data_IF_795526783002
#
_entry.id   IF_795526783002
#
_cell.length_a   1.000
_cell.length_b   1.000
_cell.length_c   1.000
_cell.angle_alpha   90.00
_cell.angle_beta   90.00
_cell.angle_gamma   90.00
#
_symmetry.space_group_name_H-M   'P 1'
#
loop_
_entity.id
_entity.type
_entity.pdbx_description
1 polymer ?
#
# COMPACT_ATOMS: atom_id res chain seq x y z
N UNK A 1 8.12 31.64 17.66
CA UNK A 1 6.77 31.63 17.08
C UNK A 1 6.87 31.22 15.55
N UNK A 2 7.58 30.44 14.78
CA UNK A 2 6.10 29.13 15.12
C UNK A 2 6.81 27.68 15.07
N UNK A 3 6.95 26.60 15.67
CA UNK A 3 6.94 25.28 15.66
C UNK A 3 5.79 24.44 15.38
N UNK A 4 5.38 24.48 14.57
CA UNK A 4 4.14 23.87 14.13
C UNK A 4 4.78 22.78 12.70
N UNK A 5 5.17 21.85 12.99
CA UNK A 5 5.66 21.02 11.74
C UNK A 5 5.81 19.14 12.32
N UNK A 6 5.04 19.19 13.58
CA UNK A 6 5.18 17.61 13.94
C UNK A 6 4.07 17.31 14.12
N UNK A 7 3.15 16.94 13.26
CA UNK A 7 1.77 16.00 13.49
C UNK A 7 0.91 15.71 11.86
N UNK A 8 2.27 15.22 11.11
CA UNK A 8 1.39 14.62 9.69
C UNK A 8 1.88 13.15 9.61
N UNK A 9 2.58 12.70 10.62
CA UNK A 9 3.14 11.19 10.28
C UNK A 9 2.10 10.33 10.97
N UNK A 10 1.50 10.60 11.97
CA UNK A 10 0.86 9.60 12.49
C UNK A 10 -0.67 9.09 12.11
N UNK A 11 -1.12 9.41 10.94
CA UNK A 11 -3.09 9.34 10.65
C UNK A 11 -2.94 7.79 9.77
N UNK A 12 -1.84 7.56 9.23
CA UNK A 12 -1.95 6.49 8.48
C UNK A 12 -1.20 5.54 8.31
N UNK A 13 -2.12 4.22 9.83
CA UNK A 13 -1.31 3.05 10.04
C UNK A 13 -1.00 2.20 8.82
N UNK A 14 0.27 1.28 8.87
CA UNK A 14 -0.08 0.31 8.42
C UNK A 14 -0.96 -0.73 8.22
N UNK A 15 -1.45 -1.49 7.32
CA UNK A 15 -2.17 -2.54 7.05
C UNK A 15 -1.81 -3.61 5.61
N UNK A 16 -1.85 -4.79 5.60
CA UNK A 16 -1.35 -5.24 4.37
C UNK A 16 -2.10 -4.75 3.08
N UNK A 17 -3.57 -4.29 3.38
CA UNK A 17 -4.15 -3.79 1.88
C UNK A 17 -3.63 -2.13 1.89
N UNK A 18 -3.32 -2.00 2.85
CA UNK A 18 -2.83 -0.45 2.73
C UNK A 18 -1.67 -0.47 1.87
N UNK A 19 -0.91 -0.96 2.06
CA UNK A 19 0.88 -1.77 1.81
C UNK A 19 0.46 -2.07 0.48
N UNK A 20 0.05 -2.83 -0.31
CA UNK A 20 -0.43 -3.29 -1.88
C UNK A 20 -1.00 -2.37 -2.41
N UNK A 21 -1.85 -1.67 -2.06
CA UNK A 21 -2.70 -0.40 -2.58
C UNK A 21 -1.20 0.85 -2.77
N UNK A 22 -0.25 0.71 -2.26
CA UNK A 22 0.70 2.58 -2.57
C UNK A 22 1.52 1.50 -3.69
N UNK A 23 2.34 0.04 -2.93
CA UNK A 23 2.56 -1.06 -3.66
C UNK A 23 2.61 -0.91 -5.69
N UNK A 24 0.55 -1.25 -5.56
CA UNK A 24 0.48 -1.54 -7.06
C UNK A 24 0.63 0.25 -7.56
N UNK A 25 0.41 0.77 -6.89
CA UNK A 25 0.02 2.76 -7.25
C UNK A 25 1.69 3.05 -7.73
N UNK A 26 3.13 2.70 -6.78
CA UNK A 26 4.15 2.76 -7.22
C UNK A 26 4.69 2.35 -8.65
N UNK A 27 4.02 0.70 -8.49
CA UNK A 27 4.82 0.07 -10.03
C UNK A 27 3.78 0.59 -11.19
N UNK A 28 2.57 1.81 -11.30
CA UNK A 28 1.92 2.31 -12.28
C UNK A 28 1.09 1.37 -12.51
N UNK A 29 0.64 0.48 -11.69
CA UNK A 29 -0.77 -0.60 -11.86
C UNK A 29 -2.07 0.04 -11.46
N UNK A 30 -1.98 0.89 -10.87
CA UNK A 30 -3.13 1.70 -11.05
C UNK A 30 -3.82 3.29 -12.06
N UNK A 31 -4.85 2.86 -12.09
CA UNK A 31 -5.44 3.76 -13.14
C UNK A 31 -6.69 4.74 -12.50
N UNK A 32 -6.81 5.55 -12.96
CA UNK A 32 -8.85 6.07 -12.75
C UNK A 32 -9.20 6.19 -14.43
N UNK A 33 -10.17 5.56 -14.12
CA UNK A 33 -11.17 5.80 -15.48
C UNK A 33 -12.52 6.15 -15.51
N UNK A 34 -13.02 6.92 -15.84
CA UNK A 34 -14.10 7.45 -15.64
C UNK A 34 -14.39 7.80 -13.95
N UNK A 35 -13.39 8.35 -13.42
CA UNK A 35 -13.38 8.84 -12.46
C UNK A 35 -13.45 7.89 -11.30
N UNK A 36 -12.82 6.31 -12.00
CA UNK A 36 -12.84 5.35 -10.71
C UNK A 36 -11.53 4.81 -10.79
N UNK A 37 -11.14 4.33 -9.21
CA UNK A 37 -9.73 3.32 -9.59
C UNK A 37 -9.55 2.33 -9.85
N UNK A 38 -9.54 2.20 -10.78
CA UNK A 38 -8.70 0.34 -11.67
C UNK A 38 -7.73 -0.14 -11.25
N UNK A 39 -7.11 -1.62 -11.43
CA UNK A 39 -5.99 -2.26 -11.80
C UNK A 39 -5.80 -1.99 -13.64
N UNK A 40 -4.75 -1.99 -13.89
CA UNK A 40 -4.91 -1.74 -15.28
C UNK A 40 -4.48 -2.39 -16.10
N UNK A 41 -4.59 -3.85 -15.64
CA UNK A 41 -4.52 -5.09 -16.46
C UNK A 41 -5.62 -5.57 -16.31
N UNK A 42 -6.88 -4.62 -15.93
CA UNK A 42 -8.58 -5.25 -15.90
C UNK A 42 -8.74 -5.77 -14.83
N UNK A 43 -7.95 -6.79 -13.88
CA UNK A 43 -8.19 -7.42 -13.07
C UNK A 43 -8.84 -6.26 -11.67
N UNK A 44 -9.75 -7.24 -11.05
CA UNK A 44 -10.43 -6.65 -10.15
C UNK A 44 -9.80 -6.83 -8.77
N UNK A 45 -9.48 -5.35 -8.18
CA UNK A 45 -9.08 -5.42 -7.04
C UNK A 45 -9.80 -5.76 -5.79
N UNK A 46 -9.07 -6.45 -4.76
CA UNK A 46 -9.43 -6.54 -3.49
C UNK A 46 -10.33 -5.55 -3.07
N UNK A 47 -11.21 -5.64 -2.07
CA UNK A 47 -12.19 -5.01 -1.55
C UNK A 47 -11.41 -4.36 -0.50
N UNK A 48 -10.26 -4.97 0.38
CA UNK A 48 -9.37 -4.19 0.67
C UNK A 48 -8.02 -3.25 0.61
N UNK A 49 -8.08 -2.82 -0.57
CA UNK A 49 -6.83 -2.85 -1.38
C UNK A 49 -7.41 -1.64 -1.60
N UNK A 50 -8.80 -1.63 -2.52
CA UNK A 50 -9.77 -0.75 -3.27
C UNK A 50 -10.16 0.04 -2.08
N UNK A 51 -10.60 0.13 -0.72
CA UNK A 51 -10.69 0.98 0.39
C UNK A 51 -9.51 1.65 0.57
N UNK A 52 -9.05 1.06 0.73
CA UNK A 52 -7.20 1.53 0.68
C UNK A 52 -6.68 2.90 -0.23
N UNK A 53 -7.31 2.30 -1.67
CA UNK A 53 -7.34 3.47 -2.71
C UNK A 53 -7.82 4.21 -2.49
N UNK A 54 -8.91 4.19 -2.07
CA UNK A 54 -9.83 5.85 -1.65
C UNK A 54 -9.52 6.45 -0.98
N UNK A 55 -8.96 5.68 0.10
CA UNK A 55 -8.66 6.34 1.52
C UNK A 55 -7.47 7.53 1.32
N UNK A 56 -6.01 6.58 0.82
CA UNK A 56 -4.92 7.23 0.07
C UNK A 56 -5.36 8.74 -0.89
N UNK A 57 -6.31 8.19 -2.10
CA UNK A 57 -6.35 9.67 -2.61
C UNK A 57 -7.14 10.38 -1.47
N UNK A 58 -7.95 10.69 -0.78
CA UNK A 58 -8.73 11.33 0.06
C UNK A 58 -7.82 12.29 0.65
N UNK A 59 -7.18 11.53 1.09
CA UNK A 59 -6.05 12.00 2.13
C UNK A 59 -4.60 12.64 0.96
N UNK A 60 -4.69 12.63 -0.08
CA UNK A 60 -3.53 13.42 -0.77
C UNK A 60 -2.11 12.40 -1.21
N UNK A 61 -2.57 11.31 -0.47
CA UNK A 61 -1.25 10.21 -0.60
C UNK A 61 -1.11 9.78 -2.26
N UNK A 62 -1.84 9.93 -3.36
CA UNK A 62 -2.13 9.37 -4.54
C UNK A 62 -2.51 10.77 -5.35
N UNK A 63 -2.43 11.21 -6.36
CA UNK A 63 -2.66 11.85 -7.59
C UNK A 63 -2.74 11.24 -8.78
N UNK A 64 -3.68 11.48 -9.31
CA UNK A 64 -4.52 11.15 -10.96
C UNK A 64 -3.91 12.03 -11.75
N UNK A 65 -2.91 11.79 -12.48
CA UNK A 65 -2.20 12.54 -13.79
C UNK A 65 -3.07 12.83 -14.62
N UNK A 66 -3.89 14.03 -14.61
CA UNK A 66 -4.63 14.26 -16.24
C UNK A 66 -3.20 14.06 -17.33
N UNK A 67 -2.97 13.42 -18.68
CA UNK A 67 -2.74 13.55 -19.53
C UNK A 67 -2.95 14.51 -20.24
N UNK A 68 -1.75 15.32 -21.05
CA UNK A 68 -1.75 16.57 -21.93
C UNK A 68 -2.97 16.86 -22.75
N UNK A 69 -3.66 17.43 -22.88
CA UNK A 69 -5.43 17.21 -24.01
C UNK A 69 -5.14 17.10 -25.22
N UNK A 70 -5.49 15.71 -25.81
CA UNK A 70 -5.70 15.48 -26.89
C UNK A 70 -5.20 13.97 -26.99
N UNK A 71 -4.90 13.48 -25.93
CA UNK A 71 -4.49 11.54 -25.64
C UNK A 71 -6.43 11.23 -25.28
N UNK A 72 -7.42 10.77 -26.34
CA UNK A 72 -8.25 10.35 -26.09
C UNK A 72 -8.29 8.70 -25.89
N UNK A 73 -7.65 8.30 -24.66
CA UNK A 73 -8.23 7.53 -23.62
C UNK A 73 -8.41 8.14 -22.22
N UNK A 74 -9.57 7.38 -21.90
CA UNK A 74 -10.49 7.90 -20.82
C UNK A 74 -9.77 6.91 -19.38
N UNK A 75 -8.15 6.71 -19.37
CA UNK A 75 -7.60 6.07 -18.65
C UNK A 75 -6.41 7.23 -18.19
N UNK A 76 -6.17 7.20 -17.22
CA UNK A 76 -5.38 8.19 -16.36
C UNK A 76 -4.51 7.41 -15.19
N UNK A 77 -3.47 7.94 -15.57
CA UNK A 77 -2.26 7.20 -14.35
C UNK A 77 -2.32 7.36 -12.89
N UNK A 78 -2.47 6.54 -12.08
CA UNK A 78 -2.48 7.36 -10.92
C UNK A 78 -0.89 7.13 -9.98
N UNK A 79 -0.50 8.20 -9.40
CA UNK A 79 1.04 8.15 -8.67
C UNK A 79 0.91 8.34 -7.98
N UNK A 80 2.05 7.76 -6.69
CA UNK A 80 2.35 8.57 -5.68
C UNK A 80 2.50 10.02 -5.64
N UNK A 81 2.05 10.69 -4.62
CA UNK A 81 2.70 12.05 -3.95
C UNK A 81 3.97 11.99 -3.81
N UNK A 82 4.81 13.04 -3.46
CA UNK A 82 6.15 12.64 -2.21
C UNK A 82 5.67 12.08 -1.02
N UNK A 83 4.52 12.93 -0.27
CA UNK A 83 4.04 12.13 1.00
C UNK A 83 3.77 10.96 0.78
N UNK A 84 3.12 10.08 -0.50
CA UNK A 84 2.71 8.92 -0.90
C UNK A 84 4.14 7.82 -0.60
N UNK A 85 4.98 8.08 -1.19
CA UNK A 85 6.35 7.66 -1.45
C UNK A 85 6.72 7.98 0.06
N UNK A 86 6.83 8.82 0.75
CA UNK A 86 7.64 8.34 2.09
C UNK A 86 6.34 7.44 2.77
N UNK A 87 4.95 7.24 3.02
CA UNK A 87 4.44 6.18 3.50
C UNK A 87 4.65 5.17 3.24
N UNK A 88 5.04 4.82 1.78
CA UNK A 88 5.39 3.60 1.33
C UNK A 88 6.92 3.38 2.44
N UNK A 89 7.62 4.09 2.31
CA UNK A 89 8.90 3.34 2.33
C UNK A 89 8.59 3.15 3.86
N UNK A 90 8.07 4.17 4.88
CA UNK A 90 7.69 3.70 6.18
C UNK A 90 7.21 2.24 6.29
N UNK A 91 6.10 1.85 5.22
CA UNK A 91 5.47 0.91 5.12
C UNK A 91 6.13 -0.14 4.75
N UNK A 92 7.16 -0.32 4.28
CA UNK A 92 8.16 -1.55 3.27
C UNK A 92 9.09 -1.74 4.51
N UNK A 93 9.33 -0.63 5.64
CA UNK A 93 9.81 -1.25 6.49
C UNK A 93 9.44 -1.97 7.99
N UNK A 94 8.13 -1.27 8.00
CA UNK A 94 7.00 -2.33 8.83
C UNK A 94 6.80 -3.77 8.70
N UNK A 95 7.06 -4.01 7.01
CA UNK A 95 6.35 -5.09 6.56
C UNK A 95 7.42 -6.41 6.49
N UNK A 96 8.73 -5.97 6.27
CA UNK A 96 9.55 -6.64 6.69
C UNK A 96 9.64 -7.27 7.79
N UNK A 97 9.25 -6.41 9.32
CA UNK A 97 9.52 -6.67 10.44
C UNK A 97 8.40 -7.69 10.46
N UNK A 98 7.15 -7.76 10.13
CA UNK A 98 6.23 -8.43 9.98
C UNK A 98 6.27 -9.86 9.29
N UNK A 99 6.92 -9.80 8.45
CA UNK A 99 7.68 -11.21 7.32
C UNK A 99 8.65 -11.98 7.98
N UNK A 100 9.37 -11.34 8.94
CA UNK A 100 10.61 -11.87 9.86
C UNK A 100 9.94 -12.70 11.24
N UNK A 101 9.20 -11.78 11.89
CA UNK A 101 8.69 -12.43 12.67
C UNK A 101 7.27 -13.74 12.53
N UNK A 102 6.93 -13.64 11.36
CA UNK A 102 6.19 -15.23 10.76
C UNK A 102 7.06 -15.77 10.86
N UNK A 103 8.08 -15.62 9.79
CA UNK A 103 9.25 -16.75 9.25
C UNK A 103 9.94 -17.38 10.67
N UNK A 104 9.90 -16.87 11.90
CA UNK A 104 10.55 -17.04 13.07
C UNK A 104 9.25 -17.89 13.85
N UNK A 105 8.52 -17.78 13.68
CA UNK A 105 7.49 -18.63 14.49
C UNK A 105 7.06 -19.91 13.69
N UNK A 106 7.36 -19.74 11.96
CA UNK A 106 7.33 -21.18 11.65
C UNK A 106 8.76 -21.93 11.65
N UNK A 107 9.79 -21.04 11.64
CA UNK A 107 10.88 -22.29 12.22
C UNK A 107 11.00 -22.59 13.07
N UNK A 108 10.23 -22.40 14.44
CA UNK A 108 9.63 -23.12 15.64
C UNK A 108 9.41 -24.58 15.47
N UNK A 109 10.90 -25.20 15.54
CA UNK A 109 10.25 -26.52 15.65
C UNK A 109 9.18 -27.09 16.71
N UNK A 110 8.39 -28.12 16.51
CA UNK A 110 7.20 -28.81 17.09
C UNK A 110 8.27 -29.06 17.88
N UNK A 111 7.70 -28.91 19.47
CA UNK A 111 8.37 -29.20 20.33
C UNK A 111 8.25 -30.86 20.61
N UNK A 112 9.43 -31.86 20.31
CA UNK A 112 9.43 -32.60 21.28
C UNK A 112 8.86 -33.83 21.41
N UNK A 113 8.41 -34.96 20.89
CA UNK A 113 7.75 -35.99 21.23
C UNK A 113 8.51 -36.27 22.36
N UNK A 114 7.97 -36.50 23.46
CA UNK A 114 8.50 -36.68 24.83
C UNK A 114 8.22 -38.22 24.93
N UNK A 115 8.30 -38.98 24.18
CA UNK A 115 7.69 -40.57 23.98
C UNK A 115 8.34 -42.01 23.93
N UNK A 116 9.45 -42.02 23.90
CA UNK A 116 10.50 -43.32 24.29
C UNK A 116 11.39 -43.41 25.00
N UNK A 117 10.96 -43.79 26.57
CA UNK A 117 11.59 -44.02 27.40
C UNK A 117 11.06 -46.05 27.52
N UNK A 118 11.70 -46.33 26.80
CA UNK A 118 12.18 -48.29 27.53
C UNK A 118 13.28 -48.80 26.93
#
# INVERSE_FOLDING_TARGET
MMSEQATAVGVFGYTPDRYEALRLTSHGGIVAVDGMLRHREGEALESGVFASLLALQGHGYLAAHLPPSGTGAGMWPVRLTLTGTGLLAGFQHDHAHHTEAQAEVDRAPAHADPGDVR
#
